data_IF_217725405760
#
_entry.id   IF_217725405760
#
_cell.length_a   1.000
_cell.length_b   1.000
_cell.length_c   1.000
_cell.angle_alpha   90.00
_cell.angle_beta   90.00
_cell.angle_gamma   90.00
#
_symmetry.space_group_name_H-M   'P 1'
#
loop_
_entity.id
_entity.type
_entity.pdbx_description
1 polymer ?
#
# COMPACT_ATOMS: atom_id res chain seq x y z
N UNK A 1 39.21 4.04 -19.21
CA UNK A 1 39.32 4.99 -19.28
C UNK A 1 40.77 5.64 -19.02
N UNK A 2 41.34 6.99 -19.83
CA UNK A 2 42.76 6.58 -19.64
C UNK A 2 42.72 8.62 -19.04
N UNK A 3 42.66 8.72 -17.39
CA UNK A 3 42.51 9.66 -17.00
C UNK A 3 43.63 10.02 -16.48
N UNK A 4 44.40 11.41 -16.75
CA UNK A 4 45.56 11.55 -16.20
C UNK A 4 45.45 11.17 -14.49
N UNK A 5 46.25 11.43 -13.56
CA UNK A 5 46.61 11.64 -12.46
C UNK A 5 45.57 13.00 -11.71
N UNK A 6 45.81 13.74 -12.59
CA UNK A 6 44.85 14.99 -11.94
C UNK A 6 43.70 15.20 -12.94
N UNK A 7 43.35 14.09 -13.91
CA UNK A 7 42.52 13.80 -14.38
C UNK A 7 41.47 13.25 -13.08
N UNK A 8 41.36 12.14 -12.21
CA UNK A 8 41.07 10.88 -11.43
C UNK A 8 40.58 11.99 -10.47
N UNK A 9 41.65 12.79 -9.48
CA UNK A 9 41.65 13.62 -8.75
C UNK A 9 40.12 14.95 -8.70
N UNK A 10 40.10 15.34 -9.93
CA UNK A 10 39.04 16.37 -9.91
C UNK A 10 37.68 15.18 -10.58
N UNK A 11 38.10 14.19 -11.61
CA UNK A 11 36.56 14.15 -11.14
C UNK A 11 36.22 12.66 -9.97
N UNK A 12 36.69 12.36 -9.22
CA UNK A 12 36.51 12.21 -7.53
C UNK A 12 35.96 13.23 -7.32
N UNK A 13 36.77 14.20 -6.92
CA UNK A 13 35.97 15.48 -6.26
C UNK A 13 34.83 16.13 -6.74
N UNK A 14 34.45 15.72 -7.98
CA UNK A 14 32.49 16.34 -8.75
C UNK A 14 32.02 14.95 -7.96
N UNK A 15 31.90 14.32 -8.07
CA UNK A 15 31.25 13.33 -7.12
C UNK A 15 31.20 13.15 -5.72
N UNK A 16 32.65 13.80 -5.03
CA UNK A 16 32.42 13.59 -3.31
C UNK A 16 31.68 15.29 -3.54
N UNK A 17 31.58 16.06 -3.86
CA UNK A 17 31.23 17.17 -3.86
C UNK A 17 29.46 17.45 -3.45
N UNK A 18 29.51 16.71 -4.63
CA UNK A 18 27.54 16.45 -5.25
C UNK A 18 27.06 15.81 -3.74
N UNK A 19 27.86 14.39 -3.48
CA UNK A 19 27.75 13.81 -1.93
C UNK A 19 27.32 14.31 -0.96
N UNK A 20 28.18 15.36 -0.86
CA UNK A 20 28.35 16.32 0.37
C UNK A 20 27.59 17.37 0.53
N UNK A 21 26.76 17.48 -0.79
CA UNK A 21 26.04 19.02 -0.81
C UNK A 21 24.92 18.87 0.16
N UNK A 22 24.37 18.07 1.04
CA UNK A 22 23.43 17.78 2.06
C UNK A 22 24.12 17.77 3.06
N UNK A 23 25.22 17.55 3.24
CA UNK A 23 26.04 17.69 4.41
C UNK A 23 26.88 16.30 4.68
N UNK A 24 26.20 15.22 5.47
CA UNK A 24 26.94 13.97 5.94
C UNK A 24 26.64 13.18 4.57
N UNK A 25 27.97 12.18 3.93
CA UNK A 25 27.57 11.29 3.09
C UNK A 25 27.25 10.28 3.62
N UNK A 26 25.94 9.53 3.16
CA UNK A 26 25.91 8.77 3.17
C UNK A 26 26.53 6.97 3.51
N UNK A 27 26.32 5.91 3.86
CA UNK A 27 27.24 4.62 3.78
C UNK A 27 26.88 4.13 2.61
N UNK A 28 25.76 4.26 1.70
CA UNK A 28 25.54 3.59 0.29
C UNK A 28 26.10 4.75 -0.66
N UNK A 29 26.46 5.63 -0.47
CA UNK A 29 27.19 7.23 -1.24
C UNK A 29 28.80 6.85 -1.41
N UNK A 30 29.27 6.47 -0.10
CA UNK A 30 30.53 5.92 0.52
C UNK A 30 30.98 4.59 -0.42
N UNK A 31 29.78 3.75 -0.49
CA UNK A 31 30.23 2.60 -1.15
C UNK A 31 30.20 2.58 -2.65
N UNK A 32 29.46 3.64 -2.90
CA UNK A 32 29.15 3.92 -4.80
C UNK A 32 30.40 4.54 -5.13
N UNK A 33 31.03 5.83 -4.05
CA UNK A 33 32.39 6.46 -4.50
C UNK A 33 33.51 5.39 -4.60
N UNK A 34 33.65 4.31 -3.91
CA UNK A 34 34.39 3.44 -3.51
C UNK A 34 34.29 2.55 -5.06
N UNK A 35 33.17 2.33 -5.44
CA UNK A 35 32.77 0.95 -6.78
C UNK A 35 33.36 1.88 -7.59
N UNK A 36 33.22 3.12 -8.19
CA UNK A 36 33.78 4.66 -8.84
C UNK A 36 35.24 4.49 -8.98
N UNK A 37 35.55 4.74 -7.82
CA UNK A 37 37.02 4.97 -7.69
C UNK A 37 37.65 3.58 -8.37
N UNK A 38 37.82 2.77 -8.19
CA UNK A 38 38.08 1.17 -8.91
C UNK A 38 37.93 1.35 -9.94
N UNK A 39 36.63 1.50 -10.23
CA UNK A 39 36.43 1.77 -11.91
C UNK A 39 37.20 2.44 -13.03
N UNK A 40 37.75 3.33 -11.84
CA UNK A 40 38.37 4.53 -13.03
C UNK A 40 39.97 3.94 -12.77
N UNK A 41 40.48 3.11 -12.06
CA UNK A 41 41.87 2.98 -11.38
C UNK A 41 42.14 4.29 -10.72
N UNK A 42 41.70 4.69 -9.67
CA UNK A 42 42.54 5.73 -8.85
C UNK A 42 42.37 4.38 -7.89
N UNK A 43 43.77 5.03 -7.36
CA UNK A 43 43.96 4.86 -5.43
C UNK A 43 43.60 5.48 -4.39
N UNK A 44 43.97 5.41 -3.47
CA UNK A 44 43.52 5.81 -1.87
C UNK A 44 43.82 7.45 -2.44
N UNK A 45 45.25 7.25 -2.78
CA UNK A 45 46.06 8.65 -3.26
C UNK A 45 45.22 9.77 -3.50
N UNK A 46 44.49 9.28 -4.39
CA UNK A 46 43.49 10.31 -5.26
C UNK A 46 42.50 10.61 -4.88
N UNK A 47 41.63 9.89 -4.25
CA UNK A 47 40.83 9.86 -3.53
C UNK A 47 41.02 10.95 -2.06
N UNK A 48 41.83 10.40 -1.58
CA UNK A 48 42.03 11.40 -0.43
C UNK A 48 42.20 13.22 -0.61
N UNK A 49 43.00 13.22 -1.72
CA UNK A 49 42.72 14.26 -2.68
C UNK A 49 41.31 14.95 -2.81
N UNK A 50 40.85 14.07 -3.56
CA UNK A 50 39.59 14.66 -4.16
C UNK A 50 38.22 14.96 -2.76
N UNK A 51 38.57 13.92 -1.96
CA UNK A 51 37.52 14.52 -0.75
C UNK A 51 38.37 16.17 -0.30
N UNK A 52 39.74 16.05 -0.26
CA UNK A 52 40.28 17.95 0.37
C UNK A 52 39.75 18.61 -0.73
N UNK A 53 39.57 18.36 -1.88
CA UNK A 53 39.49 19.48 -2.94
C UNK A 53 38.04 19.27 -2.97
N UNK A 54 36.91 18.64 -2.64
CA UNK A 54 35.50 19.12 -2.52
C UNK A 54 35.75 19.37 -0.90
N UNK A 55 36.10 19.98 0.12
CA UNK A 55 35.93 20.32 1.15
C UNK A 55 35.98 21.57 1.01
N UNK A 56 36.65 22.48 -0.08
CA UNK A 56 36.70 23.91 -0.52
C UNK A 56 35.52 24.39 -0.25
N UNK A 57 34.79 25.38 -0.03
CA UNK A 57 33.65 25.64 -0.21
C UNK A 57 33.19 26.66 -1.25
N UNK A 58 34.19 26.79 -2.30
CA UNK A 58 34.27 27.20 -3.34
C UNK A 58 34.43 26.09 -4.41
N UNK A 59 34.65 25.09 -4.41
CA UNK A 59 34.87 24.23 -5.03
C UNK A 59 33.61 23.86 -5.67
N UNK A 60 33.78 24.58 -7.45
CA UNK A 60 32.49 23.64 -8.49
C UNK A 60 32.86 22.62 -9.22
N UNK A 61 32.14 22.06 -9.51
CA UNK A 61 32.17 20.46 -10.15
C UNK A 61 32.41 21.34 -11.24
N UNK A 62 33.35 20.19 -11.95
CA UNK A 62 34.15 20.54 -13.93
C UNK A 62 34.46 19.47 -14.91
N UNK A 63 34.26 19.42 -15.73
CA UNK A 63 34.10 18.39 -16.83
C UNK A 63 35.25 17.72 -16.94
N UNK A 64 36.05 17.10 -16.90
CA UNK A 64 37.29 16.49 -17.13
C UNK A 64 37.85 15.36 -18.02
N UNK A 65 38.40 15.16 -18.80
CA UNK A 65 38.85 14.11 -19.54
C UNK A 65 38.46 14.29 -21.37
N UNK A 66 38.35 13.10 -22.17
CA UNK A 66 38.05 13.24 -23.45
C UNK A 66 36.49 13.22 -23.24
N UNK A 67 35.37 13.58 -23.96
CA UNK A 67 34.46 13.87 -24.52
C UNK A 67 33.28 12.66 -23.66
N UNK A 68 33.34 11.71 -23.91
CA UNK A 68 33.29 10.12 -23.33
C UNK A 68 33.64 10.25 -21.63
N UNK A 69 34.54 10.48 -21.24
CA UNK A 69 34.93 10.58 -19.80
C UNK A 69 33.91 11.66 -19.07
N UNK A 70 33.89 12.89 -19.74
CA UNK A 70 32.66 14.02 -18.99
C UNK A 70 31.63 13.26 -18.86
N UNK A 71 30.80 13.13 -20.13
CA UNK A 71 29.86 12.05 -20.04
C UNK A 71 29.66 10.78 -19.06
N UNK A 72 30.17 9.85 -18.76
CA UNK A 72 30.56 9.16 -17.78
C UNK A 72 31.02 9.76 -16.58
N UNK A 73 31.29 11.08 -16.11
CA UNK A 73 31.87 11.59 -15.13
C UNK A 73 29.81 11.77 -14.63
N UNK A 74 29.63 12.76 -15.13
CA UNK A 74 28.20 13.14 -14.63
C UNK A 74 27.08 11.99 -14.47
N UNK A 75 27.33 10.80 -15.30
CA UNK A 75 25.98 9.14 -15.18
C UNK A 75 26.51 9.49 -13.55
N UNK A 76 28.29 9.05 -12.83
CA UNK A 76 28.70 8.99 -12.25
C UNK A 76 28.18 9.85 -10.61
N UNK A 77 28.24 11.19 -11.12
CA UNK A 77 27.55 11.84 -10.91
C UNK A 77 26.23 12.21 -10.49
N UNK A 78 25.28 11.64 -10.96
CA UNK A 78 24.05 11.48 -11.27
C UNK A 78 23.59 10.03 -10.18
N UNK A 79 23.98 9.24 -10.64
CA UNK A 79 24.11 7.82 -9.78
C UNK A 79 24.49 7.90 -8.28
N UNK A 80 25.18 8.52 -7.84
CA UNK A 80 25.57 9.38 -6.32
C UNK A 80 24.50 9.56 -6.20
N UNK A 81 24.22 10.74 -6.76
CA UNK A 81 23.29 11.51 -6.61
C UNK A 81 21.21 11.03 -5.78
N UNK A 82 21.54 10.28 -6.70
CA UNK A 82 19.82 9.10 -6.67
C UNK A 82 20.00 7.62 -5.66
N UNK A 83 21.03 7.26 -5.27
CA UNK A 83 21.30 5.88 -4.23
C UNK A 83 20.28 6.21 -3.56
N UNK A 84 20.27 7.39 -2.52
CA UNK A 84 19.23 7.57 -1.34
C UNK A 84 17.84 7.85 -1.29
N UNK A 85 17.53 7.56 -3.33
CA UNK A 85 16.10 7.28 -3.59
C UNK A 85 15.72 9.04 -3.85
N UNK A 86 16.27 10.32 -3.45
CA UNK A 86 16.17 11.31 -4.20
C UNK A 86 17.24 12.50 -4.42
N UNK A 87 17.11 13.26 -4.99
CA UNK A 87 18.02 14.45 -5.35
C UNK A 87 17.60 15.61 -5.19
N UNK A 88 18.33 16.14 -4.13
CA UNK A 88 18.03 17.17 -3.77
C UNK A 88 18.06 18.85 -4.79
N UNK A 89 17.48 19.63 -4.30
CA UNK A 89 17.25 20.47 -5.40
C UNK A 89 18.76 21.64 -5.79
N UNK A 90 19.82 21.50 -4.53
CA UNK A 90 21.28 21.30 -4.63
C UNK A 90 22.04 21.20 -5.31
N UNK A 91 22.12 19.60 -5.58
CA UNK A 91 22.16 18.48 -6.12
C UNK A 91 22.16 18.52 -7.11
N UNK A 92 20.63 18.90 -7.69
CA UNK A 92 19.89 19.23 -9.42
C UNK A 92 20.33 20.30 -10.05
N UNK A 93 20.88 21.36 -9.24
CA UNK A 93 21.41 22.27 -9.90
C UNK A 93 23.00 22.67 -10.24
N UNK A 94 23.76 21.99 -9.03
CA UNK A 94 24.74 21.30 -9.79
C UNK A 94 24.89 20.20 -11.16
N UNK A 95 24.01 19.18 -10.97
CA UNK A 95 23.98 18.18 -12.50
C UNK A 95 23.97 19.44 -13.26
N UNK A 96 23.00 19.97 -13.31
CA UNK A 96 22.41 20.92 -14.64
C UNK A 96 23.44 22.01 -14.89
N UNK A 97 23.80 22.23 -13.90
CA UNK A 97 25.23 23.12 -14.74
C UNK A 97 26.60 22.25 -14.91
N UNK A 98 26.74 21.01 -14.35
CA UNK A 98 27.93 19.93 -14.88
C UNK A 98 27.40 19.93 -16.23
N UNK A 99 25.93 19.88 -16.69
CA UNK A 99 26.07 19.08 -18.01
C UNK A 99 25.39 20.39 -19.37
N UNK A 100 25.62 21.12 -18.60
CA UNK A 100 26.08 22.53 -19.58
C UNK A 100 27.15 23.32 -19.90
N UNK A 101 27.76 22.79 -19.03
CA UNK A 101 29.30 22.67 -19.37
C UNK A 101 29.48 22.04 -20.42
N UNK A 102 28.57 20.93 -21.01
CA UNK A 102 29.21 19.58 -21.60
C UNK A 102 28.38 19.60 -23.01
N UNK A 103 27.85 20.36 -22.81
CA UNK A 103 26.76 20.86 -23.64
C UNK A 103 25.47 20.14 -24.23
N UNK A 104 25.09 19.41 -23.19
CA UNK A 104 24.24 18.30 -22.83
C UNK A 104 22.46 19.41 -23.01
N UNK A 105 21.87 18.44 -23.60
CA UNK A 105 20.16 19.29 -23.59
C UNK A 105 19.77 18.29 -22.38
N UNK A 106 18.80 19.29 -22.19
CA UNK A 106 17.62 18.69 -20.66
C UNK A 106 17.19 17.07 -21.29
N UNK A 107 17.03 16.66 -22.34
CA UNK A 107 15.92 15.95 -22.60
C UNK A 107 17.31 14.68 -22.52
N UNK A 108 18.72 14.67 -22.69
CA UNK A 108 20.09 14.04 -22.63
C UNK A 108 20.30 13.71 -21.53
N UNK A 109 19.81 14.54 -20.09
CA UNK A 109 20.12 14.10 -19.38
C UNK A 109 18.81 13.69 -18.46
N UNK A 110 18.08 13.99 -19.03
CA UNK A 110 16.72 13.39 -18.35
C UNK A 110 16.62 11.72 -18.86
N UNK A 111 17.59 11.19 -20.01
CA UNK A 111 17.68 9.97 -20.67
C UNK A 111 18.49 9.07 -19.62
N UNK A 112 19.66 10.18 -19.46
CA UNK A 112 20.64 9.24 -18.54
C UNK A 112 19.83 8.98 -17.10
N UNK A 113 19.51 9.69 -16.24
CA UNK A 113 19.13 9.89 -15.14
C UNK A 113 18.06 8.90 -14.88
N UNK A 114 17.05 8.57 -16.35
CA UNK A 114 15.98 7.60 -16.26
C UNK A 114 17.02 6.29 -16.32
N UNK A 115 18.41 6.10 -16.85
CA UNK A 115 19.15 4.85 -16.81
C UNK A 115 19.47 4.65 -15.48
N UNK A 116 19.59 5.79 -14.53
CA UNK A 116 20.75 5.13 -13.50
C UNK A 116 19.34 5.59 -12.10
N UNK A 117 18.00 5.52 -12.58
CA UNK A 117 17.38 5.22 -11.47
C UNK A 117 17.36 3.86 -11.42
N UNK A 118 18.02 3.71 -9.61
CA UNK A 118 18.30 1.81 -9.63
C UNK A 118 17.41 1.03 -10.08
N UNK A 119 15.67 1.56 -10.01
CA UNK A 119 14.42 0.80 -10.18
C UNK A 119 14.33 0.27 -12.09
N UNK A 120 15.09 0.81 -12.68
CA UNK A 120 14.83 0.59 -14.19
C UNK A 120 15.36 -0.48 -14.32
N UNK A 121 16.79 -1.12 -14.75
CA UNK A 121 17.10 -1.70 -14.47
C UNK A 121 16.64 -3.20 -14.05
N UNK A 122 16.18 -3.03 -12.59
CA UNK A 122 15.98 -4.23 -11.88
C UNK A 122 14.29 -4.70 -12.43
N UNK A 123 13.44 -3.73 -13.08
CA UNK A 123 12.14 -3.73 -13.83
C UNK A 123 12.26 -4.07 -14.97
N UNK A 124 13.30 -4.10 -16.05
CA UNK A 124 13.66 -4.77 -16.92
C UNK A 124 13.93 -6.36 -16.79
N UNK A 125 14.62 -6.91 -15.31
CA UNK A 125 15.27 -8.20 -14.96
C UNK A 125 14.19 -8.72 -14.43
N UNK A 126 12.93 -7.91 -13.85
CA UNK A 126 11.73 -8.63 -13.22
C UNK A 126 10.77 -8.78 -14.56
N UNK A 127 10.63 -7.78 -15.23
CA UNK A 127 9.88 -8.10 -16.46
C UNK A 127 10.22 -9.40 -16.74
N UNK A 128 11.64 -9.64 -17.30
CA UNK A 128 11.96 -10.95 -18.00
C UNK A 128 11.46 -12.04 -16.99
N UNK A 129 11.19 -11.94 -16.13
CA UNK A 129 11.53 -13.37 -15.51
C UNK A 129 9.57 -13.74 -15.19
N UNK A 130 8.56 -12.50 -16.04
CA UNK A 130 7.29 -12.59 -16.21
C UNK A 130 6.85 -14.03 -17.17
N UNK A 131 6.02 -14.95 -16.95
CA UNK A 131 5.45 -15.86 -17.39
C UNK A 131 5.48 -15.51 -19.25
N UNK A 132 4.67 -14.06 -19.26
CA UNK A 132 4.28 -13.36 -20.54
C UNK A 132 5.13 -12.53 -20.62
N UNK A 133 6.13 -12.06 -21.30
CA UNK A 133 6.93 -11.03 -21.77
C UNK A 133 7.67 -10.06 -22.99
N UNK A 134 7.56 -9.30 -23.35
CA UNK A 134 7.71 -8.90 -24.44
C UNK A 134 8.27 -7.54 -24.62
N UNK A 135 8.68 -6.77 -25.88
CA UNK A 135 9.00 -5.42 -26.01
C UNK A 135 9.17 -5.40 -27.44
N UNK A 136 7.98 -4.08 -27.38
CA UNK A 136 7.46 -2.87 -28.39
C UNK A 136 7.85 -1.92 -28.96
N UNK A 137 7.79 -1.18 -30.01
CA UNK A 137 7.94 0.12 -30.28
C UNK A 137 6.48 0.46 -30.10
N UNK A 138 6.51 1.89 -29.72
CA UNK A 138 4.77 2.36 -29.76
C UNK A 138 4.99 3.67 -30.07
N UNK A 139 4.80 4.34 -31.63
CA UNK A 139 5.44 5.59 -31.49
C UNK A 139 6.70 5.42 -31.50
N UNK A 140 7.88 6.63 -31.25
CA UNK A 140 9.39 6.79 -31.00
C UNK A 140 9.49 5.84 -29.49
N UNK A 141 8.72 5.22 -28.77
CA UNK A 141 9.07 4.80 -27.61
C UNK A 141 8.70 3.05 -27.32
N UNK A 142 10.25 2.63 -26.78
CA UNK A 142 10.06 1.12 -26.19
C UNK A 142 9.60 1.10 -25.20
N UNK A 143 8.69 0.05 -25.28
CA UNK A 143 7.56 -0.24 -24.18
C UNK A 143 8.34 -1.87 -23.73
N UNK A 144 7.95 -2.25 -22.42
CA UNK A 144 8.41 -3.41 -21.82
C UNK A 144 7.21 -4.01 -20.95
N UNK A 145 6.48 -4.85 -21.75
CA UNK A 145 5.18 -5.87 -21.88
C UNK A 145 5.70 -7.01 -20.52
N UNK A 146 5.08 -6.79 -19.56
CA UNK A 146 5.34 -8.33 -18.86
C UNK A 146 3.39 -8.52 -18.61
N UNK A 147 3.20 -9.63 -18.45
CA UNK A 147 1.27 -9.88 -18.15
C UNK A 147 1.75 -11.56 -17.46
N UNK A 148 1.35 -12.16 -16.27
CA UNK A 148 0.13 -12.67 -15.91
C UNK A 148 -0.63 -13.46 -15.44
N UNK A 149 -1.12 -14.39 -15.71
CA UNK A 149 -2.61 -14.99 -15.45
C UNK A 149 -3.10 -14.22 -13.98
N UNK A 150 -4.50 -14.10 -14.05
CA UNK A 150 -5.35 -13.08 -12.87
C UNK A 150 -5.11 -13.98 -12.14
N UNK A 151 -4.79 -15.21 -11.73
CA UNK A 151 -5.12 -16.30 -10.25
C UNK A 151 -3.30 -16.11 -9.82
N UNK A 152 -2.56 -15.57 -10.45
CA UNK A 152 -0.98 -15.55 -10.17
C UNK A 152 -0.19 -13.63 -10.13
N UNK A 153 -1.25 -13.04 -10.04
CA UNK A 153 -1.14 -11.41 -9.87
C UNK A 153 -0.28 -11.14 -8.68
N UNK A 154 -0.39 -12.31 -7.67
CA UNK A 154 0.44 -12.21 -6.65
C UNK A 154 1.83 -11.82 -7.17
N UNK A 155 2.57 -12.79 -8.04
CA UNK A 155 3.76 -12.88 -8.61
C UNK A 155 4.20 -11.47 -9.24
N UNK A 156 3.34 -10.76 -9.47
CA UNK A 156 3.89 -9.95 -10.42
C UNK A 156 4.50 -8.55 -8.82
N UNK A 157 4.88 -8.85 -7.61
CA UNK A 157 4.65 -8.46 -6.79
C UNK A 157 6.33 -7.42 -6.97
N UNK A 158 7.45 -8.06 -7.00
CA UNK A 158 8.44 -7.67 -7.07
C UNK A 158 8.76 -6.56 -8.73
N UNK A 159 7.59 -6.80 -9.70
CA UNK A 159 8.08 -6.05 -10.64
C UNK A 159 6.99 -4.71 -10.53
N UNK A 160 5.97 -4.99 -9.29
CA UNK A 160 4.98 -4.20 -9.01
C UNK A 160 5.87 -2.40 -8.24
N UNK A 161 6.71 -3.42 -7.12
CA UNK A 161 7.39 -2.38 -6.51
C UNK A 161 8.48 -1.74 -7.04
N UNK A 162 9.01 -2.58 -8.01
CA UNK A 162 10.17 -1.44 -8.84
C UNK A 162 9.88 -0.45 -9.72
N UNK A 163 8.37 -1.00 -10.71
CA UNK A 163 7.68 -0.06 -11.22
C UNK A 163 7.27 1.16 -10.63
N UNK A 164 6.74 1.39 -8.90
CA UNK A 164 5.72 2.16 -8.37
C UNK A 164 6.44 3.54 -8.89
N UNK A 165 7.74 3.46 -8.77
CA UNK A 165 8.30 5.12 -9.20
C UNK A 165 8.05 5.36 -10.52
N UNK A 166 8.04 4.88 -11.22
CA UNK A 166 7.98 5.25 -13.26
C UNK A 166 6.31 6.15 -13.19
N UNK A 167 7.08 7.06 -13.43
CA UNK A 167 5.37 8.05 -13.90
C UNK A 167 4.84 7.29 -15.53
N UNK A 168 5.49 6.37 -16.52
CA UNK A 168 5.12 6.03 -17.82
C UNK A 168 4.66 4.97 -17.37
N UNK A 169 4.05 4.30 -17.07
CA UNK A 169 2.98 2.85 -16.79
C UNK A 169 2.31 2.66 -17.17
N UNK A 170 1.43 1.97 -17.79
CA UNK A 170 -0.43 1.46 -17.90
C UNK A 170 -0.22 -0.26 -17.65
N UNK A 171 -1.28 -0.46 -16.60
CA UNK A 171 -1.80 -1.33 -16.50
C UNK A 171 -3.41 -2.19 -17.73
N UNK A 172 -3.33 -2.84 -17.63
CA UNK A 172 -4.36 -3.77 -18.57
C UNK A 172 -4.86 -4.58 -17.90
N UNK A 173 -6.54 -5.15 -17.75
CA UNK A 173 -6.51 -5.81 -17.57
C UNK A 173 -8.15 -6.74 -18.53
N UNK A 174 -7.57 -7.89 -18.65
CA UNK A 174 -8.25 -8.71 -20.00
C UNK A 174 -8.62 -7.52 -21.55
N UNK A 175 -7.54 -6.95 -21.48
CA UNK A 175 -7.46 -6.14 -22.97
C UNK A 175 -7.93 -5.02 -22.33
N UNK A 176 -8.44 -4.45 -21.48
CA UNK A 176 -9.08 -2.86 -21.03
C UNK A 176 -8.15 -2.92 -20.37
N UNK A 177 -7.35 -1.12 -20.79
CA UNK A 177 -7.36 -0.13 -19.82
C UNK A 177 -7.57 0.26 -18.34
N UNK A 178 -6.54 -0.05 -17.27
CA UNK A 178 -7.09 0.13 -16.04
C UNK A 178 -6.32 1.20 -15.10
N UNK A 179 -6.78 1.70 -14.25
CA UNK A 179 -6.47 2.37 -13.35
C UNK A 179 -5.40 1.65 -12.24
N UNK A 180 -4.20 2.15 -12.42
CA UNK A 180 -2.64 1.57 -11.28
C UNK A 180 -3.67 1.12 -10.30
N UNK A 181 -4.13 2.08 -9.40
CA UNK A 181 -4.80 1.79 -7.74
C UNK A 181 -6.03 0.54 -7.81
N UNK A 182 -6.77 0.64 -9.08
CA UNK A 182 -7.85 -0.37 -9.24
C UNK A 182 -7.45 -2.03 -9.48
N UNK A 183 -6.15 -1.97 -9.73
CA UNK A 183 -5.20 -3.63 -10.14
C UNK A 183 -4.46 -3.51 -8.52
N UNK A 184 -3.97 -2.78 -8.44
CA UNK A 184 -2.73 -2.94 -7.22
C UNK A 184 -3.19 -1.78 -6.21
N UNK A 185 -4.37 -1.49 -5.93
CA UNK A 185 -4.56 -1.02 -4.89
C UNK A 185 -4.38 -2.07 -3.04
N UNK A 186 -4.53 -3.25 -2.97
CA UNK A 186 -3.78 -4.03 -2.62
C UNK A 186 -2.81 -4.28 -1.91
N UNK A 187 -1.89 -3.72 -2.95
CA UNK A 187 -0.50 -4.24 -2.74
C UNK A 187 -0.22 -4.11 -1.09
N UNK A 188 0.41 -2.33 -1.18
CA UNK A 188 0.63 -2.02 0.59
C UNK A 188 -0.01 -2.67 1.55
N UNK A 189 -1.60 -2.95 1.67
CA UNK A 189 -2.18 -4.28 2.43
C UNK A 189 -1.44 -5.22 2.47
N UNK A 190 -1.21 -5.84 1.34
CA UNK A 190 -0.53 -7.35 1.50
C UNK A 190 0.98 -7.44 2.20
N UNK A 191 1.53 -6.26 1.71
CA UNK A 191 3.17 -6.12 2.14
C UNK A 191 3.20 -6.11 3.91
N UNK A 192 1.87 -4.91 4.43
CA UNK A 192 1.68 -5.15 5.67
C UNK A 192 1.73 -6.47 6.55
N UNK A 193 0.57 -7.15 5.46
CA UNK A 193 0.05 -8.41 6.20
C UNK A 193 1.24 -9.04 6.28
N UNK A 194 2.17 -9.43 5.27
CA UNK A 194 3.25 -10.51 5.21
C UNK A 194 4.12 -10.21 6.41
N UNK A 195 4.42 -8.59 7.01
CA UNK A 195 5.31 -8.30 7.78
C UNK A 195 4.71 -8.26 9.54
N UNK A 196 3.62 -8.63 9.47
CA UNK A 196 2.58 -8.62 10.92
C UNK A 196 3.06 -10.00 11.63
N UNK A 197 2.97 -9.41 12.84
CA UNK A 197 3.20 -11.20 13.85
C UNK A 197 2.04 -12.04 13.87
N UNK A 198 0.70 -11.96 13.37
CA UNK A 198 0.02 -12.85 12.49
C UNK A 198 -0.64 -12.58 11.55
N UNK A 199 -0.26 -12.43 10.28
CA UNK A 199 -0.67 -12.54 9.08
C UNK A 199 -1.95 -13.19 8.98
N UNK A 200 -2.07 -14.57 9.37
CA UNK A 200 -3.72 -14.78 9.16
C UNK A 200 -4.73 -14.07 9.84
N UNK A 201 -4.29 -13.47 10.48
CA UNK A 201 -5.36 -12.50 11.30
C UNK A 201 -5.52 -11.13 11.25
N UNK A 202 -4.78 -10.75 10.71
CA UNK A 202 -4.34 -9.54 10.23
C UNK A 202 -5.54 -8.61 9.58
N UNK A 203 -6.31 -9.69 8.45
CA UNK A 203 -6.99 -8.87 7.38
C UNK A 203 -8.34 -8.47 8.45
N UNK A 204 -8.69 -9.12 9.78
CA UNK A 204 -9.69 -9.53 10.67
C UNK A 204 -9.52 -8.09 11.48
N UNK A 205 -8.18 -7.48 11.66
CA UNK A 205 -7.83 -6.63 12.57
C UNK A 205 -7.74 -6.25 14.16
N UNK A 206 -7.91 -7.54 14.79
CA UNK A 206 -7.19 -7.72 16.07
C UNK A 206 -6.48 -6.81 16.56
N UNK A 207 -5.31 -6.75 16.24
CA UNK A 207 -3.80 -5.84 16.34
C UNK A 207 -4.42 -4.46 16.35
N UNK A 208 -5.39 -4.00 15.80
CA UNK A 208 -6.40 -2.84 15.57
C UNK A 208 -7.33 -2.19 16.81
N UNK A 209 -7.62 -3.58 17.17
CA UNK A 209 -8.50 -3.32 18.52
C UNK A 209 -9.98 -3.44 17.75
N UNK A 210 -10.20 -3.96 16.79
CA UNK A 210 -11.72 -3.95 15.43
C UNK A 210 -11.65 -5.27 14.98
N UNK A 211 -13.08 -5.73 15.09
CA UNK A 211 -13.20 -6.86 14.33
C UNK A 211 -13.66 -6.28 13.22
N UNK A 212 -13.40 -7.33 11.93
CA UNK A 212 -13.95 -7.15 10.77
C UNK A 212 -14.03 -8.85 10.76
N UNK A 213 -15.12 -9.18 10.46
CA UNK A 213 -16.00 -10.52 9.94
C UNK A 213 -15.53 -11.12 8.82
N UNK A 214 -15.35 -9.88 7.29
CA UNK A 214 -15.38 -10.17 6.36
C UNK A 214 -14.48 -10.81 5.56
N UNK A 215 -13.36 -10.98 6.92
CA UNK A 215 -11.97 -11.35 5.94
C UNK A 215 -11.14 -10.58 5.15
N UNK A 216 -11.39 -9.20 5.40
CA UNK A 216 -10.71 -8.10 5.08
C UNK A 216 -11.19 -6.56 5.41
N UNK A 217 -10.09 -6.22 6.04
CA UNK A 217 -10.27 -4.60 7.17
C UNK A 217 -10.73 -3.63 6.17
N UNK A 218 -10.09 -4.01 5.24
CA UNK A 218 -10.70 -2.59 3.48
C UNK A 218 -11.99 -2.88 3.57
N UNK A 219 -12.78 -3.77 3.81
CA UNK A 219 -14.24 -3.90 3.63
C UNK A 219 -15.16 -2.43 4.16
N UNK A 220 -14.68 -1.53 5.41
CA UNK A 220 -14.98 -0.90 5.85
C UNK A 220 -16.30 -0.96 6.55
N UNK A 221 -16.55 -1.96 6.66
CA UNK A 221 -17.69 -2.53 7.51
C UNK A 221 -17.58 -3.56 8.81
N UNK A 222 -16.91 -2.66 9.37
CA UNK A 222 -16.45 -3.10 10.93
C UNK A 222 -17.39 -3.56 11.60
N UNK A 223 -17.30 -4.57 12.88
CA UNK A 223 -18.04 -5.14 13.67
C UNK A 223 -17.98 -4.77 14.92
N UNK A 224 -18.59 -2.96 14.93
CA UNK A 224 -18.91 -2.30 16.14
C UNK A 224 -20.31 -1.64 16.13
N UNK A 225 -20.92 -1.19 17.17
CA UNK A 225 -22.31 -0.73 17.16
C UNK A 225 -22.33 0.37 16.86
N UNK A 226 -21.13 0.95 16.06
CA UNK A 226 -21.72 2.36 15.15
C UNK A 226 -21.59 1.78 13.72
N UNK A 227 -21.20 1.04 13.65
CA UNK A 227 -20.96 0.25 12.02
C UNK A 227 -22.41 0.74 11.12
N UNK A 228 -22.28 1.70 9.59
CA UNK A 228 -24.06 1.97 9.31
C UNK A 228 -24.16 0.55 8.95
N UNK A 229 -23.86 -0.62 8.58
CA UNK A 229 -24.15 -1.84 7.92
C UNK A 229 -25.58 -2.42 9.05
N UNK A 230 -24.94 -1.93 9.83
CA UNK A 230 -26.23 -2.81 11.01
C UNK A 230 -27.73 -2.02 11.56
N UNK A 231 -28.14 -0.99 10.31
CA UNK A 231 -29.28 -0.33 9.97
C UNK A 231 -29.83 -0.70 8.49
N UNK A 232 -28.70 -2.24 7.77
CA UNK A 232 -29.16 -1.93 6.60
C UNK A 232 -30.16 -3.65 6.38
N UNK A 233 -31.39 -3.17 6.77
CA UNK A 233 -32.30 -4.06 7.23
C UNK A 233 -33.87 -2.74 6.96
N UNK A 234 -35.00 -3.94 7.51
CA UNK A 234 -35.90 -2.98 8.46
C UNK A 234 -36.38 -3.51 9.44
N UNK A 235 -37.46 -2.74 10.29
CA UNK A 235 -37.82 -3.63 11.10
C UNK A 235 -39.86 -3.66 10.99
N UNK A 236 -39.69 -4.96 11.06
CA UNK A 236 -41.02 -5.89 11.32
C UNK A 236 -41.70 -5.85 12.28
N UNK A 237 -43.05 -5.58 12.83
CA UNK A 237 -43.93 -5.85 13.66
C UNK A 237 -44.30 -7.28 13.63
N UNK A 238 -43.81 -8.43 15.20
CA UNK A 238 -44.45 -9.21 15.18
C UNK A 238 -45.12 -9.40 16.04
N UNK A 239 -46.18 -10.11 16.34
CA UNK A 239 -47.46 -10.98 17.38
C UNK A 239 -48.66 -9.89 17.35
N UNK A 240 -49.28 -11.01 17.57
CA UNK A 240 -51.04 -10.50 17.60
C UNK A 240 -51.63 -9.66 18.97
N UNK A 241 -50.60 -9.96 20.32
CA UNK A 241 -51.06 -10.01 21.27
C UNK A 241 -49.55 -8.81 21.88
N UNK A 242 -48.60 -9.28 21.85
CA UNK A 242 -47.57 -7.94 22.04
C UNK A 242 -46.99 -7.65 21.22
N UNK A 243 -46.92 -6.46 20.66
CA UNK A 243 -46.03 -5.41 20.02
C UNK A 243 -44.73 -5.68 19.78
N UNK A 244 -43.93 -6.80 19.43
CA UNK A 244 -41.97 -7.13 19.43
C UNK A 244 -42.13 -6.96 17.97
N UNK A 245 -40.73 -5.81 18.33
CA UNK A 245 -40.15 -5.58 17.05
C UNK A 245 -38.73 -6.35 16.25
N UNK A 246 -39.12 -7.24 15.31
CA UNK A 246 -37.95 -7.52 14.94
C UNK A 246 -37.18 -7.08 13.62
N UNK A 247 -36.29 -6.99 13.31
CA UNK A 247 -35.45 -6.16 12.32
C UNK A 247 -34.85 -7.32 11.82
N UNK A 248 -35.50 -7.20 10.38
CA UNK A 248 -34.72 -7.76 9.24
C UNK A 248 -33.59 -7.54 8.15
N UNK A 249 -32.68 -8.38 8.58
CA UNK A 249 -31.28 -7.71 7.36
C UNK A 249 -31.60 -8.21 6.06
N UNK A 250 -30.86 -6.99 5.71
CA UNK A 250 -30.74 -6.65 3.66
C UNK A 250 -29.14 -7.01 3.85
N UNK A 251 -29.86 -8.79 3.51
CA UNK A 251 -28.60 -9.46 3.09
C UNK A 251 -27.96 -9.08 1.55
N UNK A 252 -28.88 -8.71 1.04
CA UNK A 252 -28.38 -8.00 -0.58
C UNK A 252 -27.76 -7.07 -0.92
N UNK A 253 -28.53 -5.68 0.20
CA UNK A 253 -27.43 -4.74 0.34
C UNK A 253 -26.57 -4.76 1.04
N UNK A 254 -26.19 -5.35 2.22
CA UNK A 254 -24.71 -5.76 2.92
C UNK A 254 -23.94 -6.17 1.74
N UNK A 255 -24.17 -7.38 0.32
CA UNK A 255 -23.26 -7.94 -0.09
C UNK A 255 -22.75 -6.53 -1.05
N UNK A 256 -24.13 -6.00 -1.89
CA UNK A 256 -23.45 -5.08 -2.37
C UNK A 256 -22.58 -4.02 -2.17
N UNK A 257 -22.98 -3.57 -0.90
CA UNK A 257 -21.91 -2.45 -0.04
C UNK A 257 -20.40 -3.46 -0.07
N UNK A 258 -20.28 -4.85 0.33
CA UNK A 258 -19.12 -4.82 0.37
C UNK A 258 -18.90 -5.41 -0.48
N UNK A 259 -19.40 -5.58 -2.25
CA UNK A 259 -18.72 -5.57 -3.26
C UNK A 259 -18.30 -4.69 -3.91
N UNK A 260 -19.16 -2.88 -3.42
CA UNK A 260 -18.56 -1.30 -4.09
C UNK A 260 -17.13 -1.45 -3.16
N UNK A 261 -17.21 -1.45 -1.68
CA UNK A 261 -15.95 -1.62 -1.24
C UNK A 261 -14.66 -2.29 -1.28
N UNK A 262 -14.67 -3.39 -1.75
CA UNK A 262 -13.28 -4.29 -2.28
C UNK A 262 -13.30 -4.42 -3.71
N UNK A 263 -14.05 -3.99 -4.33
CA UNK A 263 -13.56 -3.64 -5.64
C UNK A 263 -12.19 -3.26 -5.89
N UNK A 264 -11.85 -2.27 -5.56
CA UNK A 264 -10.21 -2.02 -5.53
C UNK A 264 -9.23 -2.99 -5.22
N UNK A 265 -9.94 -4.08 -3.47
CA UNK A 265 -8.88 -4.81 -3.44
C UNK A 265 -9.10 -6.72 -3.94
N UNK A 266 -10.31 -6.32 -5.36
CA UNK A 266 -10.65 -7.55 -5.79
C UNK A 266 -9.38 -8.78 -6.50
N UNK A 267 -7.84 -8.18 -6.55
CA UNK A 267 -6.67 -9.31 -7.35
C UNK A 267 -6.11 -9.30 -5.80
N UNK A 268 -6.37 -9.06 -4.65
CA UNK A 268 -6.22 -9.75 -3.42
C UNK A 268 -5.66 -11.14 -3.59
N UNK A 269 -4.74 -11.58 -3.13
CA UNK A 269 -4.25 -13.16 -2.67
C UNK A 269 -5.14 -13.70 -1.56
N UNK A 270 -5.21 -12.47 -1.12
CA UNK A 270 -5.79 -12.92 0.44
C UNK A 270 -7.41 -12.62 0.63
N UNK A 271 -7.92 -11.95 0.02
CA UNK A 271 -9.49 -11.79 -0.18
C UNK A 271 -10.07 -13.16 -0.74
N UNK A 272 -10.91 -13.62 0.40
CA UNK A 272 -11.61 -14.64 0.02
C UNK A 272 -13.15 -14.75 -0.10
N UNK A 273 -13.41 -14.92 -1.22
CA UNK A 273 -15.07 -14.45 -1.35
C UNK A 273 -15.80 -15.44 -1.17
N UNK A 274 -15.24 -16.41 -1.02
CA UNK A 274 -16.11 -17.33 -0.23
C UNK A 274 -16.54 -17.77 1.45
N UNK A 275 -15.34 -16.78 1.68
CA UNK A 275 -15.51 -16.62 3.01
C UNK A 275 -16.65 -15.34 3.60
N UNK A 276 -16.85 -14.72 2.68
CA UNK A 276 -17.34 -13.31 2.56
C UNK A 276 -18.80 -14.18 2.55
N UNK A 277 -19.27 -15.26 1.41
CA UNK A 277 -21.13 -15.75 1.70
C UNK A 277 -21.22 -16.66 2.57
N UNK A 278 -19.68 -17.15 3.05
CA UNK A 278 -20.38 -17.84 4.06
C UNK A 278 -20.69 -17.06 5.53
N UNK A 279 -19.72 -15.63 5.62
CA UNK A 279 -20.51 -15.20 6.78
C UNK A 279 -21.77 -14.56 6.29
N UNK A 280 -21.91 -13.70 5.39
CA UNK A 280 -23.12 -13.45 5.43
C UNK A 280 -24.58 -14.66 4.94
N UNK A 281 -24.16 -16.02 5.01
CA UNK A 281 -24.74 -16.65 5.12
C UNK A 281 -25.38 -17.28 6.58
N UNK A 282 -23.99 -17.33 7.62
CA UNK A 282 -24.26 -17.62 8.86
C UNK A 282 -24.72 -16.23 9.50
N UNK A 283 -24.45 -14.90 9.14
CA UNK A 283 -25.39 -13.82 9.42
C UNK A 283 -26.64 -13.96 9.68
N UNK A 284 -27.48 -13.75 10.49
CA UNK A 284 -28.81 -13.70 11.12
C UNK A 284 -29.69 -13.27 10.04
N UNK A 285 -30.97 -14.09 9.36
CA UNK A 285 -31.86 -13.31 8.54
C UNK A 285 -32.62 -12.26 9.63
N UNK A 286 -32.76 -12.52 10.27
CA UNK A 286 -33.68 -12.00 11.41
C UNK A 286 -33.54 -11.79 12.76
N UNK A 287 -33.62 -10.74 13.43
CA UNK A 287 -32.48 -10.77 14.83
C UNK A 287 -34.24 -9.92 15.67
N UNK A 288 -34.23 -10.75 17.24
CA UNK A 288 -34.89 -9.63 18.29
C UNK A 288 -34.33 -8.55 19.13
N UNK A 289 -34.19 -7.26 19.22
CA UNK A 289 -33.59 -6.66 19.90
C UNK A 289 -34.15 -6.56 21.48
N UNK A 290 -33.36 -7.18 22.32
CA UNK A 290 -33.96 -7.16 23.70
C UNK A 290 -32.73 -7.07 24.87
N UNK A 291 -32.78 -6.47 26.06
CA UNK A 291 -32.09 -6.03 26.75
C UNK A 291 -31.10 -6.96 27.39
N UNK A 292 -31.67 -8.02 27.45
CA UNK A 292 -30.77 -9.72 27.94
C UNK A 292 -30.50 -10.27 26.50
N UNK A 293 -30.83 -9.86 25.53
CA UNK A 293 -30.17 -10.94 23.96
C UNK A 293 -29.13 -10.40 23.75
N UNK A 294 -28.66 -10.89 22.39
CA UNK A 294 -27.14 -10.51 22.09
C UNK A 294 -26.85 -9.21 20.92
N UNK A 295 -28.47 -9.11 20.75
CA UNK A 295 -28.93 -7.76 19.95
C UNK A 295 -29.72 -6.95 20.75
N UNK A 296 -29.18 -5.44 20.95
CA UNK A 296 -29.59 -3.84 21.03
C UNK A 296 -30.20 -3.14 19.86
N UNK A 297 -30.84 -2.21 20.11
CA UNK A 297 -31.23 -0.79 19.27
C UNK A 297 -30.20 -0.51 18.81
N UNK A 298 -29.87 0.02 17.61
CA UNK A 298 -28.92 0.95 17.10
C UNK A 298 -29.35 2.67 17.59
N UNK A 299 -28.50 2.82 18.59
CA UNK A 299 -29.57 4.50 19.02
C UNK A 299 -29.03 5.72 17.98
N UNK A 300 -29.85 6.49 17.57
CA UNK A 300 -30.11 7.26 16.72
C UNK A 300 -30.60 8.97 17.48
N UNK A 301 -29.57 9.85 16.84
CA UNK A 301 -30.17 11.19 17.79
C UNK A 301 -31.38 11.77 16.72
N UNK A 302 -31.76 11.63 15.34
CA UNK A 302 -32.53 12.25 14.74
C UNK A 302 -33.43 11.60 14.18
N UNK A 303 -34.66 11.60 14.04
CA UNK A 303 -35.36 11.22 13.13
C UNK A 303 -35.22 10.60 11.97
N UNK A 304 -35.03 9.08 11.20
CA UNK A 304 -34.67 9.11 9.42
C UNK A 304 -36.23 7.66 9.32
N UNK A 305 -35.85 8.19 7.81
CA UNK A 305 -36.55 7.50 7.20
C UNK A 305 -37.04 5.73 7.63
N UNK A 306 -37.53 5.45 7.65
CA UNK A 306 -37.34 3.91 8.64
C UNK A 306 -37.18 3.69 9.84
N UNK A 307 -37.05 4.44 10.51
CA UNK A 307 -36.28 4.61 12.21
C UNK A 307 -37.53 3.88 13.08
N UNK A 308 -37.34 4.05 14.09
CA UNK A 308 -38.82 3.64 15.14
C UNK A 308 -38.08 4.30 16.12
N UNK A 309 -39.15 4.63 16.90
CA UNK A 309 -38.96 5.06 18.56
C UNK A 309 -39.25 4.16 19.88
N UNK A 310 -37.76 3.67 20.23
CA UNK A 310 -37.38 3.03 21.31
C UNK A 310 -37.55 3.75 22.79
N UNK A 311 -38.52 3.04 23.66
CA UNK A 311 -38.93 3.45 25.10
C UNK A 311 -37.72 2.52 25.99
N UNK A 312 -36.96 2.56 26.66
CA UNK A 312 -36.31 1.65 27.44
C UNK A 312 -36.34 2.35 28.59
N UNK A 313 -36.84 1.57 29.68
CA UNK A 313 -37.26 1.80 31.44
C UNK A 313 -35.40 1.11 32.06
N UNK A 314 -34.80 1.99 32.22
CA UNK A 314 -33.54 1.93 33.12
C UNK A 314 -33.94 2.05 35.02
N UNK A 315 -33.56 0.92 35.36
CA UNK A 315 -33.24 0.89 36.96
C UNK A 315 -31.64 0.73 37.07
N UNK A 316 -31.38 1.92 37.53
CA UNK A 316 -30.28 2.18 38.39
C UNK A 316 -29.85 2.70 39.69
N UNK A 317 -29.77 1.24 40.75
CA UNK A 317 -30.20 1.45 41.97
C UNK A 317 -31.58 2.50 42.72
N UNK A 318 -31.43 3.46 42.71
CA UNK A 318 -32.97 4.01 43.78
C UNK A 318 -33.27 5.16 42.36
N UNK A 319 -32.64 4.91 40.93
CA UNK A 319 -33.01 5.86 39.90
C UNK A 319 -33.97 4.95 38.63
N UNK A 320 -34.60 5.25 38.68
CA UNK A 320 -35.53 5.06 37.14
C UNK A 320 -35.58 5.86 36.36
N UNK A 321 -35.14 6.04 35.42
CA UNK A 321 -35.28 7.15 34.18
C UNK A 321 -35.64 6.27 33.02
N UNK A 322 -36.62 6.67 31.63
CA UNK A 322 -36.85 5.93 30.59
C UNK A 322 -36.22 7.36 29.28
N UNK A 323 -35.51 6.30 28.99
CA UNK A 323 -34.69 7.07 27.86
C UNK A 323 -35.65 6.57 26.64
N UNK A 324 -35.61 7.53 25.76
CA UNK A 324 -36.77 7.91 24.58
C UNK A 324 -35.49 8.01 23.21
N UNK A 325 -35.11 7.62 22.20
CA UNK A 325 -34.56 7.72 21.10
C UNK A 325 -35.07 7.17 19.91
N UNK A 326 -34.64 7.33 18.71
CA UNK A 326 -34.74 6.78 17.38
C UNK A 326 -33.27 5.27 17.80
N UNK A 327 -34.33 4.84 16.23
CA UNK A 327 -33.50 3.41 16.19
C UNK A 327 -33.92 3.50 14.46
N UNK A 328 -32.47 3.12 13.64
CA UNK A 328 -32.66 2.48 12.50
C UNK A 328 -32.23 1.36 12.17
N UNK A 329 -31.79 0.44 13.29
CA UNK A 329 -31.09 -0.60 13.14
C UNK A 329 -31.09 -1.23 14.39
N UNK A 330 -29.81 -2.23 14.57
CA UNK A 330 -29.69 -3.31 15.53
C UNK A 330 -28.01 -3.68 15.77
N UNK A 331 -27.64 -3.24 16.88
CA UNK A 331 -26.37 -3.53 17.05
C UNK A 331 -25.95 -4.75 17.94
N UNK A 332 -24.75 -5.19 17.73
CA UNK A 332 -24.92 -6.56 18.64
C UNK A 332 -23.85 -5.71 20.09
N UNK A 333 -24.36 -6.59 20.82
CA UNK A 333 -24.15 -6.26 22.34
C UNK A 333 -22.53 -6.89 22.63
N UNK A 334 -22.14 -7.59 22.17
CA UNK A 334 -20.36 -8.24 22.49
C UNK A 334 -20.10 -8.46 20.80
N UNK A 335 -18.58 -8.49 20.68
CA UNK A 335 -18.09 -9.31 19.32
C UNK A 335 -18.07 -10.37 19.58
N UNK A 336 -18.40 -11.32 20.76
CA UNK A 336 -18.95 -12.77 20.45
C UNK A 336 -19.39 -13.29 19.57
N UNK A 337 -20.63 -12.49 19.46
CA UNK A 337 -21.39 -12.85 17.90
C UNK A 337 -21.07 -12.92 16.81
N UNK A 338 -20.21 -11.79 16.52
CA UNK A 338 -19.37 -11.98 15.73
C UNK A 338 -18.24 -13.07 15.43
N UNK A 339 -17.37 -13.15 16.38
CA UNK A 339 -16.28 -14.17 16.45
C UNK A 339 -17.09 -15.48 15.86
N UNK A 340 -17.83 -15.92 16.75
CA UNK A 340 -19.39 -17.16 16.25
C UNK A 340 -19.58 -17.56 15.14
N UNK A 341 -19.93 -15.83 14.01
CA UNK A 341 -20.59 -16.19 13.13
C UNK A 341 -19.07 -16.60 12.24
N UNK A 342 -18.22 -16.02 12.78
CA UNK A 342 -16.69 -16.39 11.69
C UNK A 342 -16.12 -17.74 12.05
N UNK A 343 -16.57 -18.13 13.53
CA UNK A 343 -16.24 -20.38 13.59
C UNK A 343 -17.22 -20.81 12.87
N UNK A 344 -18.58 -20.40 12.51
CA UNK A 344 -19.46 -20.83 11.60
C UNK A 344 -18.82 -21.01 9.75
N UNK A 345 -18.42 -19.80 9.49
CA UNK A 345 -18.45 -19.58 8.33
C UNK A 345 -16.73 -20.37 8.14
N UNK A 346 -15.88 -19.87 8.65
CA UNK A 346 -14.25 -20.79 8.55
C UNK A 346 -14.40 -22.55 8.50
N UNK A 347 -15.28 -22.85 9.53
CA UNK A 347 -15.37 -24.57 9.16
C UNK A 347 -16.05 -24.53 8.19
N UNK A 348 -17.29 -23.64 7.72
CA UNK A 348 -18.27 -24.35 5.96
C UNK A 348 -16.76 -23.93 5.10
N UNK A 349 -16.09 -23.20 5.05
CA UNK A 349 -14.64 -23.15 4.45
C UNK A 349 -13.50 -23.73 4.40
N UNK A 350 -13.57 -24.97 5.48
CA UNK A 350 -12.32 -25.14 5.43
C UNK A 350 -11.05 -25.06 5.63
N UNK A 351 -11.52 -24.47 6.52
CA UNK A 351 -10.14 -22.74 7.47
C UNK A 351 -9.32 -23.82 8.47
N UNK A 352 -8.19 -23.77 8.37
CA UNK A 352 -7.54 -23.92 9.47
C UNK A 352 -7.67 -23.44 10.76
N UNK A 353 -8.36 -23.61 11.94
CA UNK A 353 -8.69 -22.98 13.04
C UNK A 353 -7.42 -22.76 13.39
N UNK A 354 -6.72 -23.42 13.73
CA UNK A 354 -5.13 -23.05 14.58
C UNK A 354 -4.65 -22.31 14.02
N UNK A 355 -4.65 -21.82 12.66
CA UNK A 355 -4.11 -20.48 12.35
C UNK A 355 -4.21 -19.20 12.70
N UNK A 356 -6.08 -19.35 13.32
CA UNK A 356 -6.29 -18.34 13.72
C UNK A 356 -7.30 -17.88 14.86
N UNK A 357 -6.56 -18.84 16.00
CA UNK A 357 -6.84 -19.22 17.44
C UNK A 357 -7.21 -17.86 18.31
N UNK A 358 -5.94 -16.81 17.74
CA UNK A 358 -6.03 -15.86 18.53
C UNK A 358 -7.22 -14.64 17.99
N UNK A 359 -7.69 -14.57 17.14
CA UNK A 359 -8.91 -14.10 16.47
C UNK A 359 -10.27 -14.66 16.96
N UNK A 360 -10.19 -16.29 17.24
CA UNK A 360 -11.35 -16.83 17.82
C UNK A 360 -11.58 -16.83 19.17
N UNK A 361 -10.54 -16.26 20.06
CA UNK A 361 -10.27 -15.46 21.16
C UNK A 361 -10.34 -14.41 21.87
N UNK A 362 -10.55 -13.39 20.37
CA UNK A 362 -11.26 -11.66 21.04
C UNK A 362 -12.07 -11.59 21.26
N UNK A 363 -11.91 -11.10 22.47
CA UNK A 363 -12.78 -10.58 23.48
C UNK A 363 -13.51 -8.86 23.38
N UNK A 364 -12.98 -8.43 22.60
CA UNK A 364 -12.81 -6.28 22.40
C UNK A 364 -11.96 -6.09 23.43
#
# INVERSE_FOLDING_TARGET
MALTYKGKVIYLANIVSIARAVGNISPKEIEAIKKIQESIGAGKIELNKAYKAAESPDYEINPVGYWSDKVKNLEDVIYVSMIDGWITDKKKQSILKFAKQINLKQEQIKYIAAFFTPGFARVIQEQQKAPFNSTCIKGKKKWYLAAWPKEDIFQAQKLIENIRAINKRKVYVDGVESRWDEVFGFFWCAGERNSARRPMEYCFGPDEKRLNIWGCKQAMMEWTKWSDWFGYGTFKNTGLVNKQVCFVFDKKRIRHELEINLLKYRFCPYLRFNLIEAVLKELPDEVTPTDNGPWIYKRDYNDSPGSIRVKVKTADGKYAYTDDYYSSGVAPKSVVIGVDILKKAFKSCGYNIDEVKGLLEYKG
#
